data_IF_286724762641
#
_entry.id   IF_286724762641
#
_cell.length_a   1.000
_cell.length_b   1.000
_cell.length_c   1.000
_cell.angle_alpha   90.00
_cell.angle_beta   90.00
_cell.angle_gamma   90.00
#
_symmetry.space_group_name_H-M   'P 1'
#
loop_
_entity.id
_entity.type
_entity.pdbx_description
1 polymer ?
#
# COMPACT_ATOMS: atom_id res chain seq x y z
N UNK A 1 32.54 51.98 -40.48
CA UNK A 1 31.38 50.88 -40.14
C UNK A 1 31.09 50.02 -39.27
N UNK A 2 30.06 50.67 -38.31
CA UNK A 2 29.52 49.93 -37.47
C UNK A 2 27.97 49.77 -37.84
N UNK A 3 27.06 49.05 -37.93
CA UNK A 3 25.65 48.90 -37.96
C UNK A 3 24.90 49.09 -36.99
N UNK A 4 23.92 50.31 -37.14
CA UNK A 4 23.46 50.21 -35.85
C UNK A 4 21.99 49.33 -36.07
N UNK A 5 21.38 48.69 -35.25
CA UNK A 5 20.16 48.27 -34.77
C UNK A 5 19.17 48.95 -34.45
N UNK A 6 17.95 49.16 -35.42
CA UNK A 6 17.16 49.68 -35.14
C UNK A 6 16.00 49.03 -33.98
N UNK A 7 15.72 49.41 -32.79
CA UNK A 7 14.79 48.49 -32.06
C UNK A 7 13.41 49.12 -32.52
N UNK A 8 12.67 48.24 -32.63
CA UNK A 8 11.22 48.04 -33.18
C UNK A 8 10.44 47.48 -31.26
N UNK A 9 9.92 48.69 -30.41
CA UNK A 9 9.38 48.90 -29.59
C UNK A 9 7.97 48.19 -30.12
N UNK A 10 7.58 46.92 -29.27
CA UNK A 10 6.34 46.31 -29.65
C UNK A 10 5.28 46.36 -27.98
N UNK A 11 4.64 47.59 -27.94
CA UNK A 11 4.04 47.76 -26.78
C UNK A 11 2.55 46.56 -26.60
N UNK A 12 2.83 45.97 -25.75
CA UNK A 12 1.68 44.58 -25.36
C UNK A 12 0.93 45.18 -24.54
N UNK A 13 -0.17 45.45 -24.17
CA UNK A 13 -1.61 46.38 -22.89
C UNK A 13 -1.74 44.61 -22.53
N UNK A 14 -1.64 44.70 -20.92
CA UNK A 14 -1.87 43.78 -20.70
C UNK A 14 -3.76 44.00 -20.24
N UNK A 15 -4.54 43.35 -20.68
CA UNK A 15 -5.87 43.31 -20.35
C UNK A 15 -6.01 42.12 -19.61
N UNK A 16 -6.41 42.69 -18.19
CA UNK A 16 -7.07 41.65 -16.99
C UNK A 16 -8.42 41.02 -17.67
N UNK A 17 -7.95 39.94 -18.21
CA UNK A 17 -9.60 39.20 -17.78
C UNK A 17 -9.20 38.03 -17.06
N UNK A 18 -10.70 38.18 -16.14
CA UNK A 18 -11.03 37.42 -15.22
C UNK A 18 -11.35 35.87 -15.55
N UNK A 19 -11.01 35.01 -14.86
CA UNK A 19 -11.00 33.58 -15.94
C UNK A 19 -12.55 33.22 -15.62
N UNK A 20 -12.81 32.37 -16.63
CA UNK A 20 -14.42 32.28 -16.86
C UNK A 20 -14.42 31.38 -16.46
N UNK A 21 -15.98 30.91 -15.70
CA UNK A 21 -15.70 29.20 -15.16
C UNK A 21 -15.95 28.52 -16.09
N UNK A 22 -15.02 27.32 -16.24
CA UNK A 22 -15.17 26.12 -16.66
C UNK A 22 -16.37 26.02 -16.41
N UNK A 23 -17.25 25.13 -17.96
CA UNK A 23 -18.61 24.43 -17.87
C UNK A 23 -18.62 23.39 -16.99
N UNK A 24 -19.68 23.13 -16.39
CA UNK A 24 -19.78 21.96 -15.15
C UNK A 24 -20.02 20.73 -15.93
N UNK A 25 -19.19 19.77 -15.63
CA UNK A 25 -19.02 18.56 -15.93
C UNK A 25 -20.69 17.67 -15.91
N UNK A 26 -20.69 17.22 -17.18
CA UNK A 26 -22.62 16.39 -16.71
C UNK A 26 -22.48 15.23 -16.26
N UNK A 27 -21.59 14.56 -15.79
CA UNK A 27 -22.07 13.37 -14.41
C UNK A 27 -21.72 13.38 -13.47
N UNK A 28 -21.32 14.50 -12.68
CA UNK A 28 -21.43 14.93 -10.98
C UNK A 28 -22.96 14.51 -10.72
N UNK A 29 -22.74 13.24 -10.03
CA UNK A 29 -23.82 12.56 -9.12
C UNK A 29 -24.27 13.63 -7.80
N UNK A 30 -25.41 14.69 -7.87
CA UNK A 30 -26.36 15.30 -6.61
C UNK A 30 -25.56 14.76 -5.35
N UNK A 31 -24.26 15.66 -5.28
CA UNK A 31 -24.14 15.13 -3.55
C UNK A 31 -25.26 15.82 -2.29
N UNK A 32 -26.48 15.48 -2.22
CA UNK A 32 -27.41 15.65 -1.52
C UNK A 32 -26.68 14.46 -0.41
N UNK A 33 -26.30 14.82 0.44
CA UNK A 33 -26.01 13.68 1.31
C UNK A 33 -25.69 12.94 1.94
N UNK A 34 -24.50 12.64 1.15
CA UNK A 34 -23.89 10.96 1.46
C UNK A 34 -23.83 10.81 3.06
N UNK A 35 -24.10 10.07 4.11
CA UNK A 35 -23.59 10.04 5.43
C UNK A 35 -22.29 9.48 5.39
N UNK A 36 -21.54 10.63 6.30
CA UNK A 36 -20.32 10.78 6.59
C UNK A 36 -19.89 9.16 7.05
N UNK A 37 -19.04 8.77 6.18
CA UNK A 37 -18.52 7.34 6.00
C UNK A 37 -17.81 6.73 7.58
N UNK A 38 -18.65 5.77 7.90
CA UNK A 38 -18.16 5.25 9.09
C UNK A 38 -16.68 4.90 9.51
N UNK A 39 -16.02 6.38 10.17
CA UNK A 39 -14.54 5.57 9.70
C UNK A 39 -13.66 5.52 10.80
N UNK A 40 -15.19 4.39 11.90
CA UNK A 40 -14.56 3.68 12.95
C UNK A 40 -14.19 1.99 12.12
N UNK A 41 -13.12 1.66 12.04
CA UNK A 41 -12.86 0.64 11.39
C UNK A 41 -13.00 -0.48 12.28
N UNK A 42 -13.58 -2.03 11.88
CA UNK A 42 -13.64 -2.55 12.57
C UNK A 42 -13.09 -3.95 12.35
N UNK A 43 -12.34 -4.09 13.55
CA UNK A 43 -11.02 -5.80 13.19
C UNK A 43 -12.07 -6.90 12.82
N UNK A 44 -11.53 -8.12 12.21
CA UNK A 44 -11.92 -9.12 11.77
C UNK A 44 -12.23 -9.98 13.55
N UNK A 45 -13.48 -10.63 13.04
CA UNK A 45 -14.33 -10.94 14.13
C UNK A 45 -14.71 -12.19 13.79
N UNK A 46 -14.68 -13.58 15.01
CA UNK A 46 -15.47 -14.45 14.43
C UNK A 46 -14.70 -15.84 14.04
N UNK A 47 -15.61 -16.65 13.38
CA UNK A 47 -14.50 -18.11 12.82
C UNK A 47 -13.55 -17.57 11.92
N UNK A 48 -14.14 -16.98 10.91
CA UNK A 48 -13.12 -16.56 10.00
C UNK A 48 -12.07 -15.67 10.26
N UNK A 49 -11.96 -15.09 11.40
CA UNK A 49 -10.59 -14.29 12.29
C UNK A 49 -9.57 -15.08 12.10
N UNK A 50 -8.82 -15.27 11.33
CA UNK A 50 -7.49 -16.03 11.91
C UNK A 50 -6.49 -15.83 12.80
N UNK A 51 -6.17 -16.62 13.67
CA UNK A 51 -5.73 -15.89 15.06
C UNK A 51 -3.88 -15.89 14.38
N UNK A 52 -3.74 -14.02 15.33
CA UNK A 52 -2.53 -14.25 15.29
C UNK A 52 -1.64 -15.06 16.17
N UNK A 53 -0.50 -15.39 15.14
CA UNK A 53 0.74 -16.52 16.41
C UNK A 53 1.68 -15.40 16.34
N UNK A 54 1.92 -14.47 15.96
CA UNK A 54 3.59 -13.56 16.43
C UNK A 54 3.11 -12.17 16.73
N UNK A 55 4.21 -11.42 17.88
CA UNK A 55 4.17 -10.13 17.76
C UNK A 55 4.54 -9.26 16.49
N UNK A 56 4.90 -9.43 15.50
CA UNK A 56 5.16 -8.66 14.32
C UNK A 56 4.67 -9.09 13.42
N UNK A 57 4.50 -8.32 12.29
CA UNK A 57 3.50 -8.74 10.69
C UNK A 57 3.65 -9.85 10.66
N UNK A 58 1.80 -10.37 10.31
CA UNK A 58 1.14 -11.50 9.76
C UNK A 58 -0.21 -11.43 9.07
N UNK A 59 -0.45 -12.32 8.61
CA UNK A 59 -2.12 -12.67 8.19
C UNK A 59 -2.83 -12.28 9.43
N UNK A 60 -2.70 -12.71 10.18
CA UNK A 60 -3.52 -12.88 11.79
C UNK A 60 -4.61 -11.82 11.70
N UNK A 61 -5.61 -11.57 12.06
CA UNK A 61 -6.79 -10.95 12.34
C UNK A 61 -6.90 -10.12 13.25
N UNK A 62 -5.94 -9.66 14.08
CA UNK A 62 -5.45 -8.70 15.10
C UNK A 62 -3.81 -8.48 14.88
N UNK A 63 -3.83 -7.47 14.53
CA UNK A 63 -2.59 -6.23 14.46
C UNK A 63 -2.12 -6.49 15.99
N UNK A 64 -0.93 -6.59 16.15
CA UNK A 64 -0.02 -6.87 17.79
C UNK A 64 0.04 -5.24 18.27
N UNK A 65 0.46 -5.12 19.07
CA UNK A 65 0.60 -3.65 20.00
C UNK A 65 1.71 -3.09 19.56
N UNK A 66 1.56 -2.10 19.25
CA UNK A 66 3.00 -0.78 18.82
C UNK A 66 3.28 -0.20 17.67
N UNK A 67 1.69 -0.86 16.46
CA UNK A 67 1.39 -0.62 15.13
C UNK A 67 0.50 0.75 15.49
N UNK A 68 1.06 1.40 14.43
CA UNK A 68 -0.57 2.38 13.75
C UNK A 68 -1.53 2.02 13.83
N UNK A 69 -2.49 2.99 14.32
CA UNK A 69 -3.94 2.49 13.67
C UNK A 69 -4.00 2.46 12.26
N UNK A 70 -5.23 1.96 11.80
CA UNK A 70 -5.51 1.94 10.06
C UNK A 70 -6.41 2.43 9.71
N UNK A 71 -6.93 2.97 10.47
CA UNK A 71 -8.64 3.71 10.47
C UNK A 71 -8.84 4.67 11.57
N UNK A 72 -10.23 5.71 10.78
CA UNK A 72 -9.87 7.10 11.81
C UNK A 72 -8.94 8.03 10.82
N UNK A 73 -8.78 8.94 11.34
CA UNK A 73 -7.58 10.02 10.68
C UNK A 73 -6.17 9.60 11.55
N UNK A 74 -5.28 9.24 10.67
CA UNK A 74 -3.75 8.76 10.80
C UNK A 74 -3.04 9.74 10.42
N UNK A 75 -2.16 10.51 11.38
CA UNK A 75 -1.54 11.56 11.33
C UNK A 75 -0.17 10.66 10.73
N UNK A 76 0.67 11.44 9.81
CA UNK A 76 2.18 11.28 9.57
C UNK A 76 2.60 12.58 9.85
N UNK A 77 4.03 12.63 10.30
CA UNK A 77 5.26 13.71 9.97
C UNK A 77 5.93 13.26 9.03
N UNK A 78 6.29 14.26 7.59
CA UNK A 78 7.29 13.37 6.54
C UNK A 78 8.59 14.69 6.97
N UNK A 79 9.77 14.04 6.77
CA UNK A 79 10.95 14.60 7.61
C UNK A 79 12.06 14.29 5.96
N UNK A 80 13.04 14.95 6.19
CA UNK A 80 13.55 14.66 4.85
C UNK A 80 15.21 14.79 4.74
N UNK A 81 16.02 14.16 4.33
CA UNK A 81 17.83 13.85 4.82
C UNK A 81 18.20 14.01 3.47
N UNK A 82 19.38 14.64 3.60
CA UNK A 82 20.63 14.53 3.19
C UNK A 82 21.91 14.07 3.45
N UNK A 83 22.75 14.19 2.36
CA UNK A 83 24.05 13.95 3.21
C UNK A 83 24.95 14.56 2.24
N UNK A 84 26.18 14.50 3.40
CA UNK A 84 27.54 15.65 2.80
C UNK A 84 27.94 14.93 1.20
N UNK A 85 28.03 13.75 1.00
CA UNK A 85 28.25 13.15 -0.16
C UNK A 85 26.96 13.04 -1.13
N UNK A 86 25.91 13.13 -0.57
CA UNK A 86 24.82 13.31 -1.19
C UNK A 86 23.83 13.98 -1.58
N UNK A 87 24.21 15.43 -1.92
CA UNK A 87 23.49 16.78 -1.41
C UNK A 87 22.40 16.39 -2.06
N UNK A 88 20.83 17.09 -1.55
CA UNK A 88 19.63 17.13 -2.05
C UNK A 88 19.85 18.19 -3.82
N UNK A 89 19.65 17.85 -4.37
CA UNK A 89 19.27 18.52 -5.33
C UNK A 89 18.21 19.76 -6.00
N UNK A 90 16.83 19.35 -5.45
CA UNK A 90 15.55 19.52 -5.06
C UNK A 90 15.18 19.99 -3.63
N UNK A 91 14.30 20.93 -3.82
CA UNK A 91 13.59 21.35 -2.80
C UNK A 91 13.01 20.37 -1.85
N UNK A 92 12.97 20.31 -0.49
CA UNK A 92 11.92 18.90 0.23
C UNK A 92 10.31 19.59 -0.14
N UNK A 93 9.87 20.69 -0.45
CA UNK A 93 8.55 20.84 -1.85
C UNK A 93 8.54 19.90 -2.69
N UNK A 94 9.52 19.69 -3.47
CA UNK A 94 9.09 19.12 -4.94
C UNK A 94 9.47 17.82 -4.38
N UNK A 95 10.33 17.03 -3.39
CA UNK A 95 10.34 15.31 -3.06
C UNK A 95 9.16 14.80 -2.32
N UNK A 96 8.76 16.30 -1.73
CA UNK A 96 7.30 15.71 -0.98
C UNK A 96 5.86 15.83 -1.88
N UNK A 97 6.29 16.51 -3.08
CA UNK A 97 5.18 16.70 -4.13
C UNK A 97 5.19 15.13 -5.32
N UNK A 98 5.95 14.56 -4.78
CA UNK A 98 6.19 13.12 -5.97
C UNK A 98 5.49 12.28 -4.71
N UNK A 99 5.01 11.94 -3.60
CA UNK A 99 4.16 11.24 -2.69
C UNK A 99 2.70 11.81 -2.97
N UNK A 100 2.67 13.07 -2.66
CA UNK A 100 1.18 13.81 -1.77
C UNK A 100 0.90 14.39 -2.44
N UNK A 101 -0.34 14.34 -2.82
CA UNK A 101 -1.58 14.17 -2.17
C UNK A 101 -1.64 12.67 -2.52
N UNK A 102 -0.99 11.96 -3.47
CA UNK A 102 -1.20 11.03 -4.21
C UNK A 102 -1.23 9.66 -3.13
N UNK A 103 -0.51 9.31 -2.40
CA UNK A 103 -0.48 8.59 -0.90
C UNK A 103 -1.84 8.78 -0.10
N UNK A 104 -2.22 9.83 -0.13
CA UNK A 104 -3.31 10.11 0.94
C UNK A 104 -4.91 9.27 0.08
N UNK A 105 -4.93 10.49 -1.25
CA UNK A 105 -6.21 9.97 -2.07
C UNK A 105 -5.89 8.50 -2.57
N UNK A 106 -4.81 7.54 -2.78
CA UNK A 106 -4.70 6.34 -2.62
C UNK A 106 -5.62 5.61 -0.88
N UNK A 107 -5.31 6.09 -0.13
CA UNK A 107 -5.60 5.32 0.89
C UNK A 107 -7.24 5.85 1.34
N UNK A 108 -7.42 7.07 1.14
CA UNK A 108 -9.35 7.38 0.81
C UNK A 108 -9.56 6.48 0.20
N UNK A 109 -9.13 6.02 -1.03
CA UNK A 109 -9.90 5.48 -2.31
C UNK A 109 -9.94 3.97 -1.60
N UNK A 110 -8.68 3.35 -1.86
CA UNK A 110 -8.89 1.89 -0.61
C UNK A 110 -9.25 1.78 -0.20
N UNK A 111 -9.91 2.80 1.30
CA UNK A 111 -10.66 2.20 2.34
C UNK A 111 -11.86 2.40 2.74
N UNK A 112 -12.41 2.94 1.11
CA UNK A 112 -13.91 3.51 1.01
C UNK A 112 -13.75 4.51 1.86
N UNK A 113 -12.74 5.42 2.43
CA UNK A 113 -13.03 6.78 2.88
C UNK A 113 -12.94 6.14 4.59
N UNK A 114 -13.14 5.38 5.12
CA UNK A 114 -12.44 4.63 6.25
C UNK A 114 -11.19 5.48 6.79
N UNK A 115 -10.30 5.43 6.42
CA UNK A 115 -8.77 6.12 6.49
C UNK A 115 -8.66 7.31 5.94
N UNK A 116 -8.48 8.13 6.70
CA UNK A 116 -8.20 9.67 6.20
C UNK A 116 -6.41 9.94 6.50
N UNK A 117 -5.77 9.46 5.80
CA UNK A 117 -4.46 9.71 5.74
C UNK A 117 -4.05 11.39 5.99
N UNK A 118 -3.45 11.79 7.21
CA UNK A 118 -2.65 13.36 6.94
C UNK A 118 -1.42 13.43 7.28
N UNK A 119 -0.40 13.53 6.26
CA UNK A 119 0.93 14.06 5.86
C UNK A 119 1.02 15.68 6.52
N UNK A 120 1.92 15.75 7.53
CA UNK A 120 2.50 17.35 7.77
C UNK A 120 4.04 17.50 7.54
N UNK A 121 4.44 17.68 6.35
CA UNK A 121 5.70 18.00 6.17
C UNK A 121 6.19 19.36 6.88
N UNK A 122 8.06 18.44 7.40
CA UNK A 122 8.95 19.61 7.82
C UNK A 122 9.68 19.81 6.95
N UNK A 123 9.44 20.98 6.23
CA UNK A 123 9.80 21.18 4.91
C UNK A 123 11.77 22.03 5.18
N UNK A 124 12.28 20.94 5.50
CA UNK A 124 13.85 21.32 5.76
C UNK A 124 14.51 20.12 5.41
N UNK A 125 15.69 20.46 4.72
CA UNK A 125 16.91 19.02 4.50
C UNK A 125 17.71 19.13 5.37
N UNK A 126 17.28 17.95 6.33
CA UNK A 126 18.18 17.53 7.79
C UNK A 126 19.16 16.89 7.11
N UNK A 127 20.64 17.46 7.27
CA UNK A 127 22.15 17.02 6.50
C UNK A 127 22.23 16.20 8.02
N UNK A 128 22.20 14.68 7.47
CA UNK A 128 23.30 13.89 8.17
C UNK A 128 24.91 14.22 8.54
N UNK A 129 25.51 14.30 9.60
CA UNK A 129 26.57 14.74 9.68
C UNK A 129 27.93 13.23 8.54
N UNK A 130 27.50 11.93 8.49
CA UNK A 130 28.35 11.64 8.19
C UNK A 130 28.21 11.65 6.15
N UNK A 131 28.68 10.95 5.15
CA UNK A 131 28.75 10.32 3.99
C UNK A 131 27.98 9.61 4.27
N UNK A 132 26.89 8.86 3.06
CA UNK A 132 26.03 8.14 3.15
C UNK A 132 26.53 6.69 3.20
N UNK A 133 27.60 6.31 2.30
CA UNK A 133 28.22 4.78 2.88
C UNK A 133 28.71 4.94 4.16
N UNK A 134 29.01 5.84 5.22
CA UNK A 134 29.51 5.46 6.50
C UNK A 134 28.45 5.17 7.45
N UNK A 135 26.90 5.19 7.11
CA UNK A 135 26.17 4.76 7.91
C UNK A 135 26.02 2.98 7.34
N UNK A 136 26.13 2.44 6.48
CA UNK A 136 26.83 1.04 6.21
C UNK A 136 25.07 0.26 5.78
N UNK A 137 23.98 1.36 5.51
CA UNK A 137 23.05 1.01 4.98
C UNK A 137 22.71 -0.05 3.85
N UNK A 138 22.14 -1.05 4.08
CA UNK A 138 22.32 -2.42 2.47
C UNK A 138 20.69 -2.57 3.10
N UNK A 139 20.54 -3.67 1.66
CA UNK A 139 19.25 -4.41 1.88
C UNK A 139 19.05 -5.45 3.03
N UNK A 140 18.07 -5.30 3.75
CA UNK A 140 17.63 -5.59 4.98
C UNK A 140 18.17 -5.72 6.24
N UNK A 141 19.33 -4.41 5.81
CA UNK A 141 20.13 -3.51 7.29
C UNK A 141 18.36 -3.40 8.39
N UNK A 142 19.24 -4.63 9.55
CA UNK A 142 18.35 -4.40 11.05
C UNK A 142 18.11 -2.43 11.42
N UNK A 143 17.05 -2.49 11.77
CA UNK A 143 17.15 -1.67 13.47
C UNK A 143 17.75 -2.07 14.62
N UNK A 144 19.25 -1.81 14.82
CA UNK A 144 19.85 -2.32 15.82
C UNK A 144 19.99 -1.09 16.81
N UNK A 145 19.13 -0.69 18.27
CA UNK A 145 19.26 -0.13 18.79
C UNK A 145 20.77 -0.19 19.78
N UNK A 146 21.71 -1.17 19.69
CA UNK A 146 23.00 -0.99 20.25
C UNK A 146 23.74 -0.88 19.40
N UNK A 147 23.54 -0.69 18.36
CA UNK A 147 24.96 0.24 17.48
C UNK A 147 24.56 1.53 16.86
N UNK A 148 25.84 2.44 17.07
CA UNK A 148 25.67 3.90 16.55
C UNK A 148 25.80 3.85 14.89
N UNK A 149 25.21 3.30 14.51
CA UNK A 149 25.00 3.11 12.66
C UNK A 149 23.62 2.60 12.27
N UNK A 150 23.75 2.80 10.89
CA UNK A 150 22.88 1.88 10.22
C UNK A 150 21.56 3.46 9.99
N UNK A 151 19.96 2.53 10.33
CA UNK A 151 19.01 3.43 10.78
C UNK A 151 18.62 3.96 12.15
N UNK A 152 19.86 3.35 13.13
CA UNK A 152 19.67 3.93 14.44
C UNK A 152 20.19 4.85 14.52
N UNK A 153 21.22 5.40 13.98
CA UNK A 153 22.58 6.06 13.94
C UNK A 153 21.46 7.68 12.97
N UNK A 154 20.98 7.49 12.09
CA UNK A 154 20.04 7.91 11.15
C UNK A 154 19.03 8.73 11.58
N UNK A 155 18.14 8.40 12.65
CA UNK A 155 16.95 8.49 12.99
C UNK A 155 17.34 9.09 14.58
N UNK A 156 18.44 8.89 14.94
CA UNK A 156 19.21 9.98 16.22
C UNK A 156 19.76 11.16 15.74
N UNK A 157 20.05 10.92 14.37
CA UNK A 157 20.79 12.59 14.54
C UNK A 157 19.06 13.31 13.44
N UNK A 158 18.17 12.56 12.89
CA UNK A 158 17.20 13.20 12.98
C UNK A 158 16.19 13.98 14.07
N UNK A 159 16.28 12.89 15.49
CA UNK A 159 15.69 13.26 16.80
C UNK A 159 16.88 14.56 16.89
N UNK A 160 17.60 14.58 17.27
CA UNK A 160 18.89 15.75 17.73
C UNK A 160 18.03 16.94 16.76
N UNK A 161 18.29 16.81 15.64
CA UNK A 161 17.56 17.94 14.51
C UNK A 161 16.40 18.65 14.36
N UNK A 162 15.31 17.77 15.08
CA UNK A 162 14.60 18.18 15.01
C UNK A 162 12.89 18.10 16.07
N UNK A 163 13.57 17.79 17.23
CA UNK A 163 12.64 17.36 18.42
C UNK A 163 12.07 18.83 19.18
N UNK A 164 12.86 19.94 19.11
CA UNK A 164 12.40 21.16 19.61
C UNK A 164 11.62 21.70 18.71
N UNK A 165 11.26 21.44 17.33
CA UNK A 165 10.51 22.04 16.17
C UNK A 165 9.24 21.01 16.06
N UNK A 166 9.54 19.92 16.22
CA UNK A 166 8.12 18.95 15.48
C UNK A 166 8.03 17.82 16.86
N UNK A 167 6.63 18.50 17.29
CA UNK A 167 5.84 17.45 18.50
C UNK A 167 5.35 16.05 18.02
N UNK A 168 6.15 15.35 18.28
CA UNK A 168 6.25 13.75 17.91
C UNK A 168 5.02 13.31 18.56
N UNK A 169 4.23 13.67 19.73
CA UNK A 169 3.12 12.94 20.25
C UNK A 169 1.84 13.30 19.52
N UNK A 170 2.12 14.26 18.44
CA UNK A 170 1.04 13.93 17.04
C UNK A 170 0.90 13.12 16.21
N UNK A 171 1.49 12.72 16.38
CA UNK A 171 1.53 11.63 14.77
C UNK A 171 1.90 10.20 15.22
N UNK A 172 1.15 9.53 14.42
CA UNK A 172 0.85 8.34 14.21
C UNK A 172 2.08 7.50 13.86
N UNK A 173 2.71 7.95 12.95
CA UNK A 173 3.51 7.23 12.22
C UNK A 173 4.87 8.06 11.47
N UNK A 174 5.78 7.97 10.93
CA UNK A 174 6.69 8.83 10.42
C UNK A 174 7.49 8.54 9.01
N UNK A 175 7.31 9.24 8.20
CA UNK A 175 8.01 9.29 7.32
C UNK A 175 9.27 10.17 6.70
N UNK A 176 10.21 9.29 6.42
CA UNK A 176 11.46 9.73 5.98
C UNK A 176 12.08 9.50 4.77
N UNK A 177 12.18 10.55 3.77
CA UNK A 177 12.23 10.96 2.52
C UNK A 177 13.42 11.77 2.55
N UNK A 178 14.41 10.52 1.79
CA UNK A 178 15.87 10.65 1.54
C UNK A 178 16.00 11.42 0.42
N UNK A 179 17.05 12.06 -0.08
CA UNK A 179 17.16 13.27 -1.79
C UNK A 179 17.49 11.68 -2.52
N UNK A 180 16.67 12.05 -3.56
CA UNK A 180 16.90 10.98 -4.52
C UNK A 180 17.74 10.54 -5.26
N UNK A 181 19.29 11.02 -4.72
CA UNK A 181 20.40 10.73 -5.26
C UNK A 181 21.16 10.37 -4.37
N UNK A 182 20.98 10.29 -2.76
CA UNK A 182 21.01 9.03 -1.85
C UNK A 182 21.10 7.73 -2.09
N UNK A 183 22.25 7.18 -1.72
CA UNK A 183 22.16 5.94 -2.02
C UNK A 183 22.30 4.75 -3.66
N UNK A 184 22.56 4.06 -4.00
CA UNK A 184 21.85 3.48 -4.92
C UNK A 184 20.92 3.65 -5.71
N UNK A 185 20.83 3.75 -7.23
CA UNK A 185 19.64 3.55 -7.95
C UNK A 185 18.29 2.60 -7.55
N UNK A 186 17.27 2.58 -7.23
CA UNK A 186 16.50 2.06 -6.84
C UNK A 186 16.38 0.56 -7.85
N UNK A 187 16.32 0.86 -8.97
CA UNK A 187 16.83 -0.09 -9.86
C UNK A 187 17.82 -1.09 -9.79
N UNK A 188 18.65 -0.60 -9.20
CA UNK A 188 19.75 -1.76 -8.75
C UNK A 188 19.51 -1.89 -7.39
N UNK A 189 18.85 -1.58 -6.03
CA UNK A 189 19.01 -2.07 -5.43
C UNK A 189 17.68 -1.09 -4.29
N UNK A 190 16.67 -1.58 -4.20
CA UNK A 190 15.37 -1.27 -3.27
C UNK A 190 15.62 -1.60 -1.97
N UNK A 191 15.80 -0.44 -1.32
CA UNK A 191 16.14 0.42 0.57
C UNK A 191 15.08 0.43 1.22
N UNK A 192 14.07 0.55 0.12
CA UNK A 192 13.24 2.31 1.30
C UNK A 192 12.38 0.17 2.21
N UNK A 193 12.30 0.80 3.32
CA UNK A 193 12.25 0.01 4.31
C UNK A 193 11.20 0.76 5.40
N UNK A 194 10.30 -0.24 6.02
CA UNK A 194 9.57 0.45 7.34
C UNK A 194 9.95 -0.62 8.66
N UNK A 195 10.35 0.56 9.99
CA UNK A 195 10.29 -0.31 11.19
C UNK A 195 9.23 0.01 12.20
N UNK A 196 8.43 -0.79 12.29
CA UNK A 196 7.25 -0.95 12.73
C UNK A 196 6.96 -1.09 13.68
N UNK A 197 5.82 -1.72 14.98
CA UNK A 197 5.27 -2.50 16.09
C UNK A 197 6.59 -2.67 17.03
N UNK A 198 7.85 -2.59 16.87
CA UNK A 198 8.57 -2.58 17.95
C UNK A 198 8.88 -0.97 18.18
N UNK A 199 9.35 -0.83 19.49
CA UNK A 199 9.78 0.19 19.81
C UNK A 199 11.66 0.16 19.22
N UNK A 200 11.79 1.12 18.63
CA UNK A 200 13.34 1.36 18.34
C UNK A 200 14.38 1.93 19.09
N UNK A 201 14.19 1.74 20.63
CA UNK A 201 14.92 2.35 21.66
C UNK A 201 15.09 3.72 21.35
N UNK A 202 14.80 4.54 20.86
CA UNK A 202 14.70 5.80 20.90
C UNK A 202 13.10 6.59 21.39
N UNK A 203 13.53 8.32 22.10
CA UNK A 203 12.71 9.02 22.46
C UNK A 203 12.72 10.62 21.85
N UNK A 204 12.23 10.80 22.18
CA UNK A 204 12.45 12.53 22.31
C UNK A 204 12.89 12.79 23.19
N UNK A 205 12.98 14.17 23.76
CA UNK A 205 13.47 14.94 25.04
C UNK A 205 12.15 14.64 25.80
N UNK A 206 10.60 14.97 25.32
CA UNK A 206 9.55 15.32 25.95
C UNK A 206 9.01 13.47 26.67
N UNK A 207 10.07 12.43 26.32
CA UNK A 207 9.39 10.91 26.00
C UNK A 207 8.27 10.35 25.22
N UNK A 208 8.53 11.17 24.11
CA UNK A 208 7.73 10.38 23.18
C UNK A 208 8.24 9.31 22.22
N UNK A 209 8.12 8.16 22.35
CA UNK A 209 8.76 6.82 21.51
C UNK A 209 8.79 7.58 20.07
N UNK A 210 9.85 7.38 19.29
CA UNK A 210 10.26 7.27 18.23
C UNK A 210 9.65 5.64 17.32
N UNK A 211 8.90 5.75 16.40
CA UNK A 211 8.18 4.59 16.19
C UNK A 211 7.15 4.99 14.74
N UNK A 212 7.49 3.53 13.81
CA UNK A 212 6.25 3.47 12.87
C UNK A 212 7.35 4.38 12.00
N UNK A 213 8.70 3.68 12.05
CA UNK A 213 9.38 5.06 10.95
C UNK A 213 9.21 4.40 9.20
N UNK A 214 8.89 4.22 8.26
CA UNK A 214 8.89 4.80 6.69
C UNK A 214 10.19 5.21 6.40
N UNK A 215 11.55 5.11 5.61
CA UNK A 215 12.63 4.97 5.25
C UNK A 215 12.70 5.12 3.66
N UNK A 216 12.18 6.37 3.12
CA UNK A 216 12.12 6.29 1.64
C UNK A 216 13.20 6.66 0.61
N UNK A 217 14.03 5.70 0.24
CA UNK A 217 15.16 6.25 -0.74
C UNK A 217 14.88 6.22 -1.89
N UNK A 218 13.64 6.11 -2.57
CA UNK A 218 13.62 5.81 -3.89
C UNK A 218 11.94 6.15 -4.01
N UNK A 219 12.20 6.63 -6.01
CA UNK A 219 10.16 6.73 -6.29
C UNK A 219 10.47 5.65 -7.42
N UNK A 220 9.52 5.47 -7.67
CA UNK A 220 9.17 4.46 -9.05
C UNK A 220 9.04 5.59 -10.08
N UNK A 221 9.34 5.65 -11.26
CA UNK A 221 9.64 5.90 -12.15
C UNK A 221 8.23 5.81 -12.86
N UNK A 222 7.30 6.55 -14.01
CA UNK A 222 6.04 6.36 -14.51
C UNK A 222 4.87 6.96 -13.71
N UNK A 223 3.88 6.30 -13.76
CA UNK A 223 1.98 6.93 -13.12
C UNK A 223 1.79 6.90 -11.93
N UNK A 224 2.80 6.27 -10.76
CA UNK A 224 2.76 6.26 -9.63
C UNK A 224 3.45 5.67 -9.14
N UNK A 225 4.54 6.89 -8.73
CA UNK A 225 5.75 7.01 -8.29
C UNK A 225 5.78 7.04 -6.62
N UNK A 226 3.99 7.00 -6.27
CA UNK A 226 4.02 6.95 -4.44
C UNK A 226 4.10 5.54 -4.02
N UNK A 227 3.36 4.64 -4.99
CA UNK A 227 3.16 3.33 -4.07
C UNK A 227 4.05 2.96 -3.39
N UNK A 228 5.53 3.02 -3.65
CA UNK A 228 6.63 2.69 -2.28
C UNK A 228 6.27 3.09 -0.89
N UNK A 229 5.93 4.15 -0.85
CA UNK A 229 6.04 5.00 0.17
C UNK A 229 4.09 4.27 0.81
N UNK A 230 3.51 3.92 0.09
CA UNK A 230 2.47 3.14 0.56
C UNK A 230 2.33 2.17 0.99
N UNK A 231 3.05 1.10 0.42
CA UNK A 231 3.57 0.00 0.68
C UNK A 231 4.07 -0.25 2.05
N UNK A 232 5.04 0.64 2.11
CA UNK A 232 5.91 1.15 3.44
C UNK A 232 5.12 1.24 4.48
N UNK A 233 4.17 2.04 4.44
CA UNK A 233 3.30 2.71 5.84
C UNK A 233 2.50 1.19 5.68
N UNK A 234 1.82 0.71 4.48
CA UNK A 234 1.06 -0.74 5.28
C UNK A 234 1.61 -1.22 6.13
N UNK A 235 2.90 -1.63 6.29
CA UNK A 235 3.55 -2.13 7.44
C UNK A 235 3.39 -1.45 8.54
N UNK A 236 3.28 -0.26 8.58
CA UNK A 236 2.74 0.58 10.12
C UNK A 236 1.39 0.58 10.68
N UNK A 237 1.08 -0.04 9.64
CA UNK A 237 -0.67 -0.50 9.85
C UNK A 237 -0.82 -2.11 9.94
N UNK A 238 -0.17 -2.91 10.27
CA UNK A 238 0.51 -4.20 10.44
C UNK A 238 0.54 -5.30 9.45
N UNK A 239 0.69 -5.06 7.97
CA UNK A 239 0.54 -5.88 7.21
C UNK A 239 1.87 -6.65 6.37
N UNK A 240 2.10 -7.67 6.37
CA UNK A 240 3.56 -8.46 6.07
C UNK A 240 3.85 -8.11 4.60
N UNK A 241 4.92 -8.42 4.18
CA UNK A 241 5.51 -8.53 2.85
C UNK A 241 5.10 -9.97 2.34
N UNK A 242 4.47 -9.90 0.77
CA UNK A 242 3.98 -11.13 0.53
C UNK A 242 4.71 -11.53 -0.31
N UNK A 243 5.82 -11.49 -0.84
CA UNK A 243 6.61 -11.78 -2.01
C UNK A 243 8.06 -12.63 -1.41
N UNK A 244 8.14 -13.37 -1.88
CA UNK A 244 9.43 -14.23 -1.51
C UNK A 244 10.72 -13.88 -1.80
N UNK A 245 11.64 -13.71 -1.14
CA UNK A 245 13.18 -13.30 -1.26
C UNK A 245 13.75 -14.65 -1.14
N UNK A 246 13.04 -15.79 -2.24
CA UNK A 246 14.05 -16.75 -2.99
C UNK A 246 15.42 -16.94 -2.35
N UNK A 247 16.48 -17.97 -2.13
CA UNK A 247 18.43 -17.52 -1.98
C UNK A 247 18.35 -17.65 -3.51
N UNK A 248 17.71 -18.02 -4.46
CA UNK A 248 18.22 -17.63 -5.83
C UNK A 248 18.12 -16.19 -6.08
N UNK A 249 18.33 -15.03 -5.74
CA UNK A 249 17.78 -13.89 -5.59
C UNK A 249 16.98 -13.52 -6.91
N UNK A 250 15.94 -14.48 -7.31
CA UNK A 250 14.73 -13.86 -8.09
C UNK A 250 13.46 -13.84 -6.87
N UNK A 251 13.31 -12.56 -6.95
CA UNK A 251 12.22 -12.74 -6.02
C UNK A 251 10.99 -12.75 -6.92
N UNK A 252 9.95 -13.97 -6.13
CA UNK A 252 9.01 -14.24 -6.38
C UNK A 252 8.01 -13.47 -5.78
N UNK A 253 6.33 -13.44 -6.58
CA UNK A 253 5.30 -12.77 -6.06
C UNK A 253 4.06 -13.28 -6.49
N UNK A 254 3.99 -14.72 -5.59
CA UNK A 254 2.63 -15.57 -5.67
C UNK A 254 1.44 -15.02 -5.27
N UNK A 255 1.23 -13.29 -5.34
CA UNK A 255 0.01 -13.18 -5.54
C UNK A 255 0.03 -11.94 -6.46
N UNK A 256 1.04 -11.68 -6.73
CA UNK A 256 1.12 -10.44 -8.07
C UNK A 256 0.78 -9.67 -8.18
N UNK A 257 -0.01 -8.64 -8.87
CA UNK A 257 -0.38 -7.32 -9.17
C UNK A 257 -1.43 -7.38 -8.46
N UNK A 258 -1.83 -7.93 -7.80
CA UNK A 258 -2.84 -8.21 -6.83
C UNK A 258 -2.94 -7.41 -5.36
N UNK A 259 -2.01 -7.57 -5.20
CA UNK A 259 -1.57 -6.94 -3.68
C UNK A 259 -0.34 -5.59 -3.76
N UNK A 260 -0.19 -4.39 -3.62
CA UNK A 260 0.73 -3.63 -3.30
C UNK A 260 1.95 -4.43 -2.53
N UNK A 261 1.58 -5.19 -1.43
CA UNK A 261 2.60 -5.91 -0.28
C UNK A 261 3.00 -6.79 -1.13
N UNK A 262 2.64 -7.02 -2.26
CA UNK A 262 3.70 -8.34 -3.12
C UNK A 262 4.25 -7.88 -4.14
N UNK A 263 4.00 -6.68 -4.83
CA UNK A 263 4.30 -5.74 -5.82
C UNK A 263 4.41 -4.39 -5.70
N UNK A 264 5.40 -4.21 -5.13
CA UNK A 264 4.97 -2.32 -4.42
C UNK A 264 5.29 -1.55 -5.74
N UNK A 265 5.81 -2.01 -7.08
CA UNK A 265 6.53 -1.44 -8.16
C UNK A 265 5.18 -1.70 -9.38
N UNK A 266 5.55 -0.89 -10.54
CA UNK A 266 4.83 -1.28 -11.77
C UNK A 266 3.23 0.08 -11.58
N UNK A 267 2.55 -0.49 -12.38
CA UNK A 267 0.91 0.37 -12.46
C UNK A 267 0.44 -0.02 -10.95
N UNK A 268 -0.45 1.20 -10.89
CA UNK A 268 -1.42 0.96 -9.46
C UNK A 268 -2.13 -0.32 -9.26
N UNK A 269 -2.23 -0.77 -8.25
CA UNK A 269 -3.25 -1.58 -7.42
C UNK A 269 -3.74 -1.64 -6.11
N UNK A 270 -4.35 -2.12 -6.14
CA UNK A 270 -5.95 -1.94 -5.15
C UNK A 270 -5.28 -3.27 -3.73
N UNK A 271 -5.19 -3.14 -2.66
CA UNK A 271 -5.64 -3.94 -1.61
C UNK A 271 -6.40 -4.83 -1.91
N UNK A 272 -5.94 -7.03 -1.19
CA UNK A 272 -6.54 -7.44 -1.31
C UNK A 272 -7.75 -7.30 -0.52
N UNK A 273 -9.07 -8.00 -0.48
CA UNK A 273 -10.36 -7.58 0.37
C UNK A 273 -9.97 -8.27 1.56
N UNK A 274 -9.05 -9.37 1.53
CA UNK A 274 -8.68 -9.83 3.04
C UNK A 274 -7.52 -8.46 3.84
N UNK A 275 -6.75 -8.11 3.30
CA UNK A 275 -6.06 -7.16 3.49
C UNK A 275 -7.21 -5.78 4.02
N UNK A 276 -8.18 -5.55 3.50
CA UNK A 276 -8.81 -4.48 3.72
C UNK A 276 -9.90 -5.06 5.25
N UNK A 277 -10.27 -5.97 4.73
CA UNK A 277 -10.79 -6.60 6.22
C UNK A 277 -10.09 -7.00 7.81
N UNK A 278 -8.37 -7.08 7.11
CA UNK A 278 -7.46 -6.61 8.29
C UNK A 278 -7.30 -5.46 8.56
N UNK A 279 -7.17 -4.15 8.01
CA UNK A 279 -7.46 -3.20 8.61
C UNK A 279 -8.78 -2.74 8.76
N UNK A 280 -9.22 -2.99 9.02
CA UNK A 280 -10.57 -2.89 9.80
C UNK A 280 -11.76 -1.61 8.72
N UNK A 281 -11.68 -1.91 7.09
CA UNK A 281 -11.88 -1.13 5.85
C UNK A 281 -13.12 -1.95 5.66
N UNK A 282 -13.36 -3.41 6.02
CA UNK A 282 -14.53 -4.03 5.56
C UNK A 282 -15.84 -3.97 6.60
N UNK A 283 -16.96 -3.66 6.90
CA UNK A 283 -17.86 -3.64 7.84
C UNK A 283 -18.50 -5.10 7.51
N UNK A 284 -18.76 -5.88 9.22
CA UNK A 284 -18.82 -7.41 9.09
C UNK A 284 -19.99 -7.42 7.59
N UNK A 285 -21.28 -6.85 7.14
CA UNK A 285 -21.80 -7.39 6.59
C UNK A 285 -21.33 -7.60 4.56
N UNK A 286 -20.13 -6.74 4.94
CA UNK A 286 -19.12 -6.93 3.98
C UNK A 286 -18.42 -8.38 3.58
N UNK A 287 -18.48 -9.01 4.51
CA UNK A 287 -17.82 -10.35 4.39
C UNK A 287 -18.24 -11.57 4.85
N UNK A 288 -18.43 -12.38 3.89
CA UNK A 288 -19.04 -13.91 4.46
C UNK A 288 -18.14 -14.97 4.79
N UNK A 289 -18.60 -15.27 6.06
CA UNK A 289 -17.86 -16.18 6.66
C UNK A 289 -18.82 -17.83 5.94
N UNK A 290 -17.77 -18.59 5.96
CA UNK A 290 -18.33 -19.82 5.27
C UNK A 290 -17.51 -20.76 5.90
N UNK A 291 -17.87 -21.22 6.86
CA UNK A 291 -17.45 -22.23 8.89
C UNK A 291 -17.67 -23.56 8.68
N UNK A 292 -19.23 -23.50 8.02
CA UNK A 292 -19.91 -24.84 8.11
C UNK A 292 -20.07 -25.38 6.85
N UNK A 293 -19.87 -27.14 6.74
CA UNK A 293 -20.07 -27.43 5.55
C UNK A 293 -20.98 -27.51 4.94
N UNK A 294 -21.67 -28.04 3.37
CA UNK A 294 -22.56 -27.44 2.75
C UNK A 294 -22.17 -26.81 1.62
N UNK A 295 -23.51 -26.58 0.82
CA UNK A 295 -23.16 -25.56 -0.05
C UNK A 295 -23.74 -23.86 -0.28
N UNK A 296 -23.02 -22.85 -0.51
CA UNK A 296 -23.83 -21.73 -0.18
C UNK A 296 -23.23 -21.24 -1.41
N UNK A 297 -24.42 -20.20 -1.75
CA UNK A 297 -24.17 -19.41 -3.07
C UNK A 297 -24.66 -17.90 -2.60
N UNK A 298 -23.24 -17.27 -2.92
CA UNK A 298 -22.99 -15.97 -2.72
C UNK A 298 -22.65 -14.57 -3.77
N UNK A 299 -22.79 -13.39 -4.05
CA UNK A 299 -22.42 -12.51 -4.67
C UNK A 299 -21.29 -11.50 -4.32
N UNK A 300 -20.03 -11.40 -4.75
CA UNK A 300 -19.42 -10.76 -4.50
C UNK A 300 -19.07 -9.40 -5.46
N UNK A 301 -19.09 -7.99 -4.98
CA UNK A 301 -18.99 -6.88 -5.48
C UNK A 301 -17.78 -6.45 -5.76
N UNK A 302 -17.38 -6.20 -7.14
CA UNK A 302 -15.93 -5.99 -7.48
C UNK A 302 -15.03 -4.85 -6.27
N UNK A 303 -14.03 -4.85 -5.73
CA UNK A 303 -13.12 -4.14 -4.59
C UNK A 303 -12.99 -3.13 -4.66
N UNK A 304 -13.06 -2.55 -6.18
CA UNK A 304 -13.18 -1.11 -6.71
C UNK A 304 -14.35 -0.51 -6.15
N UNK A 305 -15.55 -1.26 -5.99
CA UNK A 305 -16.85 -0.28 -5.96
C UNK A 305 -16.98 -0.56 -4.44
N UNK A 306 -17.65 1.15 -4.06
CA UNK A 306 -17.84 1.10 -2.67
C UNK A 306 -19.50 -0.12 -2.58
N UNK A 307 -19.56 -0.82 -1.04
CA UNK A 307 -20.70 -1.45 -0.61
C UNK A 307 -20.98 -2.65 -1.16
N UNK A 308 -21.75 -3.61 -0.75
CA UNK A 308 -22.06 -5.09 -1.32
C UNK A 308 -21.09 -6.04 -0.47
N UNK A 309 -21.06 -7.38 -0.85
CA UNK A 309 -19.87 -8.13 -0.20
C UNK A 309 -18.70 -8.05 -0.95
N UNK A 310 -17.59 -7.76 -0.08
CA UNK A 310 -16.24 -8.03 -1.18
C UNK A 310 -15.11 -9.06 -1.21
N UNK A 311 -15.71 -9.61 0.62
CA UNK A 311 -14.83 -11.04 0.78
C UNK A 311 -15.84 -12.42 1.05
N UNK A 312 -15.32 -12.98 1.08
CA UNK A 312 -15.83 -14.55 0.98
C UNK A 312 -14.16 -15.07 1.65
N UNK A 313 -14.77 -16.13 3.49
CA UNK A 313 -13.84 -16.69 3.78
C UNK A 313 -13.72 -17.92 4.10
N UNK A 314 -13.49 -18.90 3.73
CA UNK A 314 -13.18 -20.45 4.10
C UNK A 314 -12.06 -20.61 4.83
N UNK A 315 -12.58 -20.99 6.29
CA UNK A 315 -11.49 -21.31 7.17
C UNK A 315 -10.87 -22.60 7.13
N UNK A 316 -9.53 -22.92 6.97
CA UNK A 316 -9.48 -24.15 6.64
C UNK A 316 -8.24 -24.38 8.09
N UNK A 317 -8.54 -24.08 9.18
CA UNK A 317 -7.19 -23.96 10.14
C UNK A 317 -7.73 -22.61 10.72
N UNK A 318 -7.36 -22.70 12.14
CA UNK A 318 -7.07 -21.30 13.32
C UNK A 318 -6.24 -20.31 12.26
N UNK A 319 -5.46 -20.73 11.15
CA UNK A 319 -4.66 -19.73 11.17
C UNK A 319 -4.23 -20.26 9.19
N UNK A 320 -5.61 -20.79 9.10
CA UNK A 320 -5.36 -20.69 7.01
C UNK A 320 -6.57 -20.58 6.57
N UNK A 321 -6.42 -20.20 5.54
CA UNK A 321 -7.93 -20.09 4.97
C UNK A 321 -7.97 -19.45 3.06
N UNK A 322 -8.88 -20.21 2.75
CA UNK A 322 -9.21 -19.55 1.23
C UNK A 322 -9.82 -18.21 1.48
N UNK A 323 -9.69 -17.20 0.67
CA UNK A 323 -10.33 -16.62 0.60
C UNK A 323 -10.80 -15.90 -1.15
N UNK A 324 -12.30 -15.29 -1.36
CA UNK A 324 -12.44 -14.90 -2.74
C UNK A 324 -12.95 -13.73 -2.46
N UNK A 325 -12.45 -12.93 -3.59
CA UNK A 325 -12.88 -11.69 -4.09
C UNK A 325 -13.27 -11.22 -5.43
N UNK A 326 -14.15 -10.24 -5.82
CA UNK A 326 -14.15 -10.13 -7.34
C UNK A 326 -13.78 -8.47 -7.16
N UNK A 327 -12.58 -9.26 -8.87
CA UNK A 327 -11.57 -8.19 -9.01
C UNK A 327 -12.18 -7.59 -10.41
N UNK A 328 -11.77 -6.17 -11.06
CA UNK A 328 -12.11 -5.49 -11.88
C UNK A 328 -11.34 -4.69 -12.14
N UNK A 329 -11.20 -3.57 -13.35
CA UNK A 329 -10.81 -2.66 -13.81
C UNK A 329 -11.79 -1.85 -12.57
N UNK A 330 -10.76 -0.42 -11.96
CA UNK A 330 -10.98 0.25 -10.97
C UNK A 330 -10.20 1.36 -11.11
N UNK A 331 -10.41 2.83 -9.92
CA UNK A 331 -9.72 3.33 -10.27
C UNK A 331 -8.07 3.34 -9.40
N UNK A 332 -7.88 2.44 -8.86
CA UNK A 332 -6.86 1.33 -8.22
C UNK A 332 -6.27 0.45 -8.76
N UNK A 333 -7.21 -0.36 -10.00
CA UNK A 333 -6.76 -1.47 -10.15
C UNK A 333 -6.85 -1.44 -11.92
N UNK A 334 -5.72 -0.88 -12.41
CA UNK A 334 -5.78 -0.18 -13.44
C UNK A 334 -5.35 -1.39 -14.39
N UNK A 335 -4.31 -2.31 -14.20
CA UNK A 335 -3.60 -3.73 -14.35
C UNK A 335 -4.63 -4.95 -14.71
N UNK A 336 -5.81 -4.55 -14.41
CA UNK A 336 -7.24 -5.48 -14.06
C UNK A 336 -7.27 -6.11 -15.86
N UNK A 337 -6.27 -7.25 -16.68
CA UNK A 337 -6.90 -7.00 -17.59
C UNK A 337 -8.05 -8.46 -18.24
N UNK A 338 -7.89 -9.25 -17.02
CA UNK A 338 -9.03 -10.09 -16.89
C UNK A 338 -9.77 -10.01 -15.48
N UNK A 339 -10.79 -9.36 -16.04
CA UNK A 339 -11.93 -9.38 -14.71
C UNK A 339 -12.64 -10.69 -14.11
N UNK A 340 -12.44 -10.87 -12.96
CA UNK A 340 -13.00 -12.09 -12.53
C UNK A 340 -13.50 -12.48 -10.90
N UNK A 341 -13.12 -13.98 -10.36
CA UNK A 341 -12.92 -14.28 -9.01
C UNK A 341 -11.57 -14.38 -8.69
N UNK A 342 -10.62 -13.22 -7.97
CA UNK A 342 -9.59 -14.09 -7.47
C UNK A 342 -9.87 -15.13 -6.21
N UNK A 343 -8.97 -16.30 -5.99
CA UNK A 343 -9.01 -17.08 -5.05
C UNK A 343 -7.69 -16.70 -4.70
N UNK A 344 -7.66 -16.88 -2.95
CA UNK A 344 -5.88 -16.97 -2.88
C UNK A 344 -6.15 -17.69 -1.34
N UNK A 345 -4.76 -18.57 -1.37
CA UNK A 345 -5.18 -18.63 0.13
C UNK A 345 -4.29 -17.84 1.07
N UNK A 346 -4.63 -17.85 1.94
CA UNK A 346 -3.87 -16.88 3.52
C UNK A 346 -3.25 -17.97 4.60
N UNK A 347 -2.38 -17.36 5.20
CA UNK A 347 -1.31 -18.28 6.03
C UNK A 347 -1.20 -17.33 7.34
N UNK A 348 -1.49 -17.00 8.56
CA UNK A 348 -1.59 -15.85 9.63
C UNK A 348 -0.03 -16.72 10.10
N UNK A 349 0.38 -17.42 10.27
CA UNK A 349 1.68 -18.78 11.24
C UNK A 349 2.78 -18.38 10.31
N UNK A 350 2.43 -18.15 9.04
CA UNK A 350 4.02 -17.95 7.71
C UNK A 350 4.71 -16.22 8.10
N UNK A 351 5.55 -16.01 8.01
CA UNK A 351 6.03 -14.73 8.20
C UNK A 351 6.25 -13.64 7.50
N UNK A 352 6.26 -12.58 7.44
CA UNK A 352 6.51 -11.76 6.28
C UNK A 352 7.99 -12.22 5.31
N UNK A 353 7.90 -11.59 4.10
CA UNK A 353 8.75 -12.40 2.93
C UNK A 353 8.42 -13.83 2.66
N UNK A 354 8.03 -14.37 2.88
CA UNK A 354 7.49 -16.21 3.60
C UNK A 354 6.74 -16.70 2.06
N UNK A 355 5.78 -15.77 1.28
CA UNK A 355 4.38 -15.92 0.86
C UNK A 355 2.99 -16.57 1.39
N UNK A 356 3.08 -15.76 2.61
CA UNK A 356 1.93 -15.63 3.72
C UNK A 356 0.68 -15.91 3.20
N UNK A 357 0.35 -15.05 1.79
CA UNK A 357 -0.74 -14.94 0.76
C UNK A 357 -0.34 -15.61 -0.82
N UNK A 358 -0.83 -16.32 -1.25
CA UNK A 358 -0.68 -16.93 -2.68
C UNK A 358 -2.27 -17.53 -3.39
N UNK A 359 -1.87 -16.66 -4.68
CA UNK A 359 -3.10 -16.01 -5.54
C UNK A 359 -3.10 -17.72 -6.35
N UNK A 360 -4.38 -18.19 -6.58
CA UNK A 360 -4.70 -19.26 -7.53
C UNK A 360 -5.05 -18.77 -8.59
N UNK A 361 -4.04 -19.50 -9.88
CA UNK A 361 -4.24 -19.12 -11.21
C UNK A 361 -5.22 -19.72 -11.58
N UNK A 362 -6.09 -19.16 -12.62
CA UNK A 362 -6.95 -19.45 -13.35
C UNK A 362 -6.52 -20.09 -14.88
N UNK A 363 -5.57 -19.51 -15.28
CA UNK A 363 -4.92 -19.42 -16.57
C UNK A 363 -3.59 -19.67 -16.85
N UNK A 364 -3.27 -20.97 -15.86
CA UNK A 364 -1.52 -21.51 -15.48
C UNK A 364 -0.84 -21.52 -17.02
N UNK A 365 -0.09 -20.91 -17.20
CA UNK A 365 1.25 -20.99 -18.89
C UNK A 365 0.48 -19.98 -19.48
N UNK A 366 -0.42 -18.84 -19.44
CA UNK A 366 -0.71 -17.97 -19.92
C UNK A 366 0.32 -17.15 -19.48
N UNK A 367 0.90 -15.84 -20.80
CA UNK A 367 1.11 -14.85 -20.66
C UNK A 367 1.06 -13.87 -19.47
N UNK A 368 -0.74 -13.73 -19.48
CA UNK A 368 -0.84 -12.56 -19.10
C UNK A 368 -0.92 -11.56 -19.88
N UNK A 369 -0.95 -10.31 -18.87
CA UNK A 369 -0.94 -8.70 -19.58
C UNK A 369 0.24 -8.23 -19.21
N UNK A 370 0.74 -6.54 -19.53
CA UNK A 370 1.59 -6.29 -19.12
C UNK A 370 3.44 -6.81 -19.36
N UNK A 371 3.18 -7.67 -20.05
CA UNK A 371 4.54 -8.60 -20.47
C UNK A 371 5.99 -8.40 -20.89
N UNK A 372 5.77 -6.59 -20.68
CA UNK A 372 6.85 -5.41 -21.09
C UNK A 372 7.22 -4.76 -20.05
N UNK A 373 6.27 -4.93 -18.59
CA UNK A 373 6.65 -4.23 -17.56
C UNK A 373 7.42 -5.37 -16.31
N UNK A 374 8.71 -5.05 -16.21
CA UNK A 374 9.32 -5.59 -15.43
C UNK A 374 8.99 -5.99 -14.15
N UNK A 375 7.77 -4.93 -13.20
CA UNK A 375 7.49 -4.42 -12.08
C UNK A 375 6.10 -5.16 -11.80
N UNK A 376 5.68 -5.78 -13.21
CA UNK A 376 4.66 -6.68 -13.19
C UNK A 376 4.98 -8.67 -13.00
N UNK A 377 4.32 -9.21 -12.40
CA UNK A 377 4.71 -10.52 -12.72
C UNK A 377 2.94 -10.75 -13.78
N UNK A 378 3.66 -10.55 -14.83
CA UNK A 378 2.84 -11.28 -15.81
C UNK A 378 2.16 -11.93 -16.05
N UNK A 379 2.56 -13.39 -15.76
CA UNK A 379 2.07 -14.79 -15.63
C UNK A 379 0.75 -14.90 -14.93
N UNK A 380 0.65 -13.82 -13.70
CA UNK A 380 -0.59 -13.80 -12.44
C UNK A 380 -1.43 -12.40 -12.92
N UNK A 381 -1.41 -11.94 -13.67
CA UNK A 381 -2.35 -10.58 -13.94
C UNK A 381 -3.40 -11.31 -14.47
N UNK A 382 -3.61 -12.17 -15.12
CA UNK A 382 -5.15 -12.71 -15.57
C UNK A 382 -5.26 -13.74 -14.84
N UNK A 383 -5.06 -14.14 -13.44
CA UNK A 383 -5.43 -15.46 -12.59
C UNK A 383 -6.84 -15.55 -12.13
N UNK A 384 -7.56 -14.56 -12.17
CA UNK A 384 -8.78 -14.17 -11.59
C UNK A 384 -9.95 -15.71 -12.25
N UNK A 385 -10.77 -16.44 -11.72
CA UNK A 385 -11.43 -16.97 -12.18
C UNK A 385 -13.24 -16.45 -13.07
N UNK A 386 -12.97 -16.71 -14.04
CA UNK A 386 -14.37 -16.23 -14.76
C UNK A 386 -15.84 -17.30 -14.68
N UNK A 387 -17.15 -16.86 -15.49
CA UNK A 387 -17.93 -17.70 -15.79
C UNK A 387 -17.81 -18.66 -15.71
N UNK A 388 -18.15 -20.12 -15.57
CA UNK A 388 -18.25 -21.60 -15.92
C UNK A 388 -17.25 -22.15 -15.35
N UNK A 389 -16.04 -21.52 -14.89
CA UNK A 389 -15.06 -22.12 -14.60
C UNK A 389 -14.95 -22.64 -12.54
N UNK A 390 -14.01 -23.64 -12.40
CA UNK A 390 -14.05 -24.31 -11.22
C UNK A 390 -12.69 -23.71 -10.63
N UNK A 391 -12.71 -23.96 -9.37
CA UNK A 391 -11.41 -23.95 -8.62
C UNK A 391 -11.40 -24.71 -7.60
N UNK A 392 -10.54 -25.82 -7.11
CA UNK A 392 -10.57 -27.04 -6.31
C UNK A 392 -9.17 -27.11 -5.46
N UNK A 393 -9.94 -26.99 -4.15
CA UNK A 393 -8.94 -27.27 -2.93
C UNK A 393 -9.36 -28.01 -1.93
N UNK A 394 -8.18 -29.05 -1.27
CA UNK A 394 -8.73 -29.98 -0.52
C UNK A 394 -9.86 -29.15 0.50
N UNK A 395 -11.03 -30.54 0.49
CA UNK A 395 -12.35 -30.04 1.31
C UNK A 395 -13.39 -28.81 0.77
N UNK A 396 -13.06 -28.40 -0.56
CA UNK A 396 -13.23 -27.23 -1.24
C UNK A 396 -13.58 -27.30 -2.49
N UNK A 397 -15.06 -26.74 -3.08
CA UNK A 397 -15.25 -26.04 -4.23
C UNK A 397 -16.00 -25.39 -4.59
N UNK A 398 -15.40 -24.29 -5.53
CA UNK A 398 -15.84 -22.97 -5.99
C UNK A 398 -15.71 -22.83 -7.67
N UNK A 399 -17.43 -22.66 -7.68
CA UNK A 399 -17.54 -22.58 -9.04
C UNK A 399 -18.04 -21.09 -9.15
N UNK A 400 -17.54 -20.27 -9.71
CA UNK A 400 -18.15 -19.23 -10.94
C UNK A 400 -19.06 -19.31 -11.69
N UNK A 401 -20.00 -18.56 -11.21
CA UNK A 401 -21.21 -19.17 -11.98
C UNK A 401 -21.62 -18.41 -12.84
N UNK A 402 -21.77 -16.31 -12.88
CA UNK A 402 -21.87 -15.89 -13.65
C UNK A 402 -21.48 -14.39 -13.35
N UNK A 403 -21.29 -13.40 -14.11
CA UNK A 403 -20.88 -12.04 -13.98
C UNK A 403 -22.46 -11.41 -13.78
N UNK A 404 -22.90 -10.63 -13.06
CA UNK A 404 -24.38 -10.12 -12.91
C UNK A 404 -24.33 -8.72 -13.84
N UNK A 405 -24.98 -7.95 -13.86
CA UNK A 405 -25.10 -6.91 -14.91
C UNK A 405 -24.20 -5.50 -14.40
N UNK A 406 -24.78 -5.36 -12.95
CA UNK A 406 -23.36 -4.53 -11.97
C UNK A 406 -22.20 -4.76 -12.03
N UNK A 407 -21.67 -5.65 -12.66
CA UNK A 407 -20.29 -6.53 -12.67
C UNK A 407 -20.38 -6.93 -11.48
N UNK A 408 -20.59 -7.39 -10.73
CA UNK A 408 -20.53 -8.68 -9.60
C UNK A 408 -20.79 -9.85 -9.77
N UNK A 409 -20.12 -10.43 -9.22
CA UNK A 409 -20.06 -12.13 -9.30
C UNK A 409 -20.72 -13.04 -8.70
N UNK A 410 -21.44 -13.83 -8.98
CA UNK A 410 -22.47 -14.89 -8.64
C UNK A 410 -20.89 -16.06 -8.19
N UNK A 411 -20.89 -16.55 -7.36
CA UNK A 411 -20.31 -17.89 -6.75
C UNK A 411 -20.90 -18.74 -5.69
N UNK A 412 -20.53 -20.28 -6.25
CA UNK A 412 -21.40 -21.50 -5.34
C UNK A 412 -19.80 -21.87 -4.54
N UNK A 413 -19.63 -21.80 -3.75
CA UNK A 413 -19.00 -22.10 -2.48
C UNK A 413 -19.23 -23.87 -2.03
N UNK A 414 -18.99 -25.26 -2.22
CA UNK A 414 -19.14 -26.14 -1.80
C UNK A 414 -18.08 -26.72 -0.79
N UNK A 415 -18.39 -26.77 0.66
CA UNK A 415 -17.51 -27.20 1.76
C UNK A 415 -17.58 -28.64 1.97
N UNK A 416 -17.00 -29.35 2.04
CA UNK A 416 -16.95 -30.71 2.37
C UNK A 416 -17.10 -31.01 4.27
N UNK A 417 -16.98 -32.04 4.57
CA UNK A 417 -17.09 -32.03 5.88
C UNK A 417 -15.54 -32.13 6.66
#
# INVERSE_FOLDING_TARGET
MKTLVVAVLAVTVLALTSPVPSEADPYAPDTAGAPAADRAGRRPSGPCALRTVTRNVSEGARTPYGYARSSGTVRAVTLFIDFPDARARITPKERYAEFFPAVADYFRRSSYGRLDYRSTPFLHWIRMAHPYRWYGITRGSAFDPNHDDGYHAISKEILAAVDDRVDFSRYDLINVLAAPNAGPPAVQDVRSVTFAGAATGLETYDGTPFRNVSFIWSRQTGDSPYRVLTHENAHSFGLPDLYTAAPSRAIRTPVGHWDPMDEDWGPSNDFLAWHKWKLGWLAPREVHCLDRPGTRTITLTPTSRRGGAKLAVIPLSPTHALTLEARAPGPLDHAVCRPGVLVTTVASDLPSGTGPVRASDATPGSAGCYTTDPNVNAPLSDAPYRAGQRCTAPGVMIDVLRQERDGSWRVRVRRQD
#
